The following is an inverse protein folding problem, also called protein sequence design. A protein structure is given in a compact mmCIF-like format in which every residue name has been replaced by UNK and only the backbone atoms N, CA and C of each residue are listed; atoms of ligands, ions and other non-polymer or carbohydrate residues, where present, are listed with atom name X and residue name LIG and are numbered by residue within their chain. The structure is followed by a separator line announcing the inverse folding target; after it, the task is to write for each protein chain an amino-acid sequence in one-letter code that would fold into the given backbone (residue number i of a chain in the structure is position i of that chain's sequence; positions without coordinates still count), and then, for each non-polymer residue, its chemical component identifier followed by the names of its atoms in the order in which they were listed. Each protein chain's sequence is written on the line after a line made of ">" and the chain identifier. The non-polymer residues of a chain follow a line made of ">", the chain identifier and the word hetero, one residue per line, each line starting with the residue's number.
data_IF_534084171188
#
_entry.id   IF_534084171188
#
_cell.length_a   1.000
_cell.length_b   1.000
_cell.length_c   1.000
_cell.angle_alpha   90.00
_cell.angle_beta   90.00
_cell.angle_gamma   90.00
#
_symmetry.space_group_name_H-M   'P 1'
#
loop_
_entity.id
_entity.type
_entity.pdbx_description
1 polymer ?
#
# COMPACT_ATOMS: atom_id res chain seq x y z
N UNK A 1 -12.81 -7.50 10.75
CA UNK A 1 -13.04 -7.31 11.57
C UNK A 1 -12.18 -5.89 12.43
N UNK A 2 -11.29 -6.32 13.28
CA UNK A 2 -10.40 -5.04 13.90
C UNK A 2 -9.96 -3.83 12.95
N UNK A 3 -9.10 -4.43 12.26
CA UNK A 3 -8.51 -3.30 11.26
C UNK A 3 -10.16 -2.41 10.43
N UNK A 4 -11.45 -3.19 10.05
CA UNK A 4 -12.60 -2.43 9.81
C UNK A 4 -13.03 -1.57 10.93
N UNK A 5 -13.07 -2.01 11.97
CA UNK A 5 -13.34 -1.21 13.27
C UNK A 5 -12.95 -0.53 13.25
N UNK A 6 -11.32 -0.19 13.07
CA UNK A 6 -10.41 0.86 13.38
C UNK A 6 -10.78 2.21 12.47
N UNK A 7 -11.25 1.35 11.05
CA UNK A 7 -11.54 2.43 10.37
C UNK A 7 -12.72 3.06 10.27
N UNK A 8 -13.51 2.30 10.67
CA UNK A 8 -14.86 3.08 10.67
C UNK A 8 -15.31 3.76 11.98
N UNK A 9 -14.28 3.69 13.02
CA UNK A 9 -14.32 5.04 13.87
C UNK A 9 -13.19 5.48 14.09
N UNK A 10 -12.45 5.51 12.97
CA UNK A 10 -11.26 6.62 13.26
C UNK A 10 -9.94 6.37 14.10
N UNK A 11 -9.96 5.42 14.27
CA UNK A 11 -8.90 5.13 15.04
C UNK A 11 -7.43 4.68 14.51
N UNK A 12 -7.16 6.13 13.97
CA UNK A 12 -6.17 5.92 12.67
C UNK A 12 -4.92 5.26 13.70
N UNK A 13 -4.20 5.49 14.84
CA UNK A 13 -3.27 4.55 15.31
C UNK A 13 -3.28 3.14 15.64
N UNK A 14 -4.24 2.88 15.84
CA UNK A 14 -5.02 1.37 15.83
C UNK A 14 -4.57 0.81 14.62
N UNK A 15 -5.07 1.44 13.68
CA UNK A 15 -5.52 1.20 11.96
C UNK A 15 -3.75 0.46 11.62
N UNK A 16 -3.10 1.73 11.72
CA UNK A 16 -1.78 1.56 11.58
C UNK A 16 -1.20 0.32 12.23
N UNK A 17 -1.20 0.35 13.77
CA UNK A 17 -0.50 -0.85 14.55
C UNK A 17 -1.02 -1.96 13.98
N UNK A 18 -2.39 -2.16 14.24
CA UNK A 18 -2.76 -3.53 12.78
C UNK A 18 -2.35 -3.67 11.58
N UNK A 19 -2.22 -2.71 10.58
CA UNK A 19 -1.68 -2.93 9.90
C UNK A 19 -0.47 -3.10 9.73
N UNK A 20 0.77 -2.72 10.44
CA UNK A 20 1.94 -2.80 10.43
C UNK A 20 2.29 -4.77 11.00
N UNK A 21 1.44 -5.21 12.03
CA UNK A 21 1.42 -6.16 12.64
C UNK A 21 0.82 -7.71 11.29
N UNK A 22 0.05 -7.11 10.57
CA UNK A 22 -0.23 -7.84 9.29
C UNK A 22 0.66 -8.40 8.48
N UNK A 23 1.83 -7.40 8.39
CA UNK A 23 2.38 -7.40 7.36
C UNK A 23 3.74 -7.72 7.77
N UNK A 24 4.21 -7.55 8.96
CA UNK A 24 5.32 -8.12 9.79
C UNK A 24 5.12 -9.84 10.17
N UNK A 25 3.35 -9.98 10.87
CA UNK A 25 3.08 -11.44 10.84
C UNK A 25 3.19 -11.96 9.56
N UNK A 26 3.39 -12.02 8.24
CA UNK A 26 4.17 -12.26 7.21
C UNK A 26 1.90 -12.85 6.61
N UNK A 27 1.29 -12.54 7.08
CA UNK A 27 -0.47 -12.66 6.76
C UNK A 27 -0.91 -12.89 5.38
N UNK A 28 -0.08 -11.97 4.27
CA UNK A 28 0.29 -12.04 3.14
C UNK A 28 1.36 -12.84 2.71
N UNK A 29 0.47 -13.66 1.64
CA UNK A 29 1.10 -14.86 0.96
C UNK A 29 0.73 -14.63 -0.57
N UNK A 30 1.40 -15.53 -1.36
CA UNK A 30 1.37 -15.42 -2.55
C UNK A 30 -0.14 -15.81 -2.87
N UNK A 31 -1.20 -16.98 -2.28
CA UNK A 31 -2.61 -17.60 -2.18
C UNK A 31 -3.21 -16.75 -1.69
N UNK A 32 -2.91 -15.31 -1.08
CA UNK A 32 -4.24 -14.70 -0.77
C UNK A 32 -3.66 -12.37 -0.39
N UNK A 33 -2.75 -12.56 -1.66
CA UNK A 33 -2.34 -11.32 -1.92
C UNK A 33 -2.77 -10.80 -2.78
N UNK A 34 -4.18 -11.19 -3.61
CA UNK A 34 -4.99 -10.39 -4.21
C UNK A 34 -6.15 -9.96 -3.47
N UNK A 35 -6.44 -11.15 -2.85
CA UNK A 35 -7.55 -10.57 -1.55
C UNK A 35 -7.27 -9.40 -0.61
N UNK A 36 -6.32 -9.42 -0.10
CA UNK A 36 -5.51 -8.34 0.66
C UNK A 36 -5.02 -6.84 -0.34
N UNK A 37 -4.69 -7.09 -1.43
CA UNK A 37 -4.86 -5.77 -2.06
C UNK A 37 -6.49 -5.15 -1.86
N UNK A 38 -7.27 -6.22 -2.68
CA UNK A 38 -8.52 -5.45 -2.47
C UNK A 38 -9.04 -4.95 -1.52
N UNK A 39 -9.12 -5.60 -0.23
CA UNK A 39 -9.27 -4.99 1.12
C UNK A 39 -8.86 -4.41 1.51
N UNK A 40 -6.79 -4.00 1.30
CA UNK A 40 -6.29 -3.04 1.93
C UNK A 40 -6.88 -1.31 1.19
N UNK A 41 -7.27 -1.56 -0.40
CA UNK A 41 -7.70 -0.39 -0.83
C UNK A 41 -9.26 0.01 -0.10
N UNK A 42 -9.98 -0.76 -0.01
CA UNK A 42 -11.69 -0.53 0.36
C UNK A 42 -11.11 -0.16 2.02
N UNK A 43 -10.13 -0.39 2.69
CA UNK A 43 -10.37 -0.03 4.02
C UNK A 43 -9.13 1.39 4.17
N UNK A 44 -8.61 1.56 3.02
CA UNK A 44 -7.32 3.03 3.30
C UNK A 44 -6.08 2.22 4.08
N UNK A 45 -5.55 0.98 3.11
CA UNK A 45 -4.64 0.41 4.24
C UNK A 45 -3.36 0.74 3.25
N UNK A 46 -2.27 1.24 3.35
CA UNK A 46 -1.49 1.78 2.50
C UNK A 46 -0.25 0.88 2.81
N UNK A 47 0.42 0.73 3.47
CA UNK A 47 1.37 -0.64 3.86
C UNK A 47 0.63 -1.70 3.46
N UNK A 48 -0.59 -2.01 4.15
CA UNK A 48 -0.72 -3.51 3.54
C UNK A 48 -0.97 -3.89 2.08
N UNK A 49 -1.41 -2.31 1.08
CA UNK A 49 -1.58 -2.27 -0.21
C UNK A 49 -0.17 -2.57 -0.52
N UNK A 50 0.62 -1.93 -0.37
CA UNK A 50 2.26 -2.07 -0.34
C UNK A 50 2.55 -3.17 -0.57
N UNK A 51 2.33 -3.89 0.62
CA UNK A 51 2.97 -5.21 0.99
C UNK A 51 2.84 -6.35 0.03
N UNK A 52 1.60 -6.34 -0.59
CA UNK A 52 0.44 -6.98 -1.04
C UNK A 52 1.20 -7.16 -2.89
N UNK A 53 0.95 -6.15 -2.88
CA UNK A 53 2.20 -5.37 -4.90
C UNK A 53 3.49 -6.09 -4.75
N UNK A 54 4.24 -6.25 -3.59
CA UNK A 54 5.36 -6.14 -3.25
C UNK A 54 5.33 -7.75 -3.01
N UNK A 55 4.31 -8.64 -2.79
CA UNK A 55 4.50 -10.24 -2.79
C UNK A 55 4.04 -9.84 -4.45
N UNK A 56 2.69 -9.69 -4.97
CA UNK A 56 2.95 -9.89 -6.46
C UNK A 56 3.78 -9.50 -7.32
N UNK A 57 4.82 -8.76 -7.30
CA UNK A 57 6.36 -8.18 -7.98
C UNK A 57 6.85 -9.71 -7.67
N UNK A 58 7.53 -9.97 -6.58
CA UNK A 58 7.93 -11.46 -6.45
C UNK A 58 7.37 -12.69 -6.94
N UNK A 59 5.97 -13.13 -7.04
CA UNK A 59 5.68 -14.20 -7.83
C UNK A 59 4.33 -13.83 -8.63
N UNK A 60 4.83 -13.00 -9.54
CA UNK A 60 3.23 -12.84 -10.40
C UNK A 60 2.26 -13.95 -10.89
N UNK A 61 2.88 -15.28 -11.68
CA UNK A 61 1.82 -16.11 -11.94
C UNK A 61 0.99 -16.57 -11.11
N UNK A 62 1.79 -17.11 -9.58
CA UNK A 62 1.16 -17.53 -8.55
C UNK A 62 0.31 -16.89 -8.13
N UNK A 63 0.15 -15.56 -7.92
CA UNK A 63 -1.04 -14.61 -7.50
C UNK A 63 -1.89 -14.67 -8.65
N UNK A 64 -1.74 -14.73 -9.81
CA UNK A 64 -2.84 -14.80 -10.89
C UNK A 64 -3.39 -16.02 -10.98
N UNK A 65 -3.05 -16.86 -10.33
CA UNK A 65 -3.47 -18.18 -10.10
C UNK A 65 -4.53 -18.22 -8.93
N UNK A 66 -4.36 -17.24 -8.10
CA UNK A 66 -5.03 -17.53 -6.47
C UNK A 66 -6.73 -16.96 -6.90
N UNK A 67 -7.01 -17.51 -6.08
CA UNK A 67 -8.76 -17.41 -6.15
C UNK A 67 -9.21 -15.66 -6.21
N UNK A 68 -8.13 -15.37 -5.03
CA UNK A 68 -8.64 -13.58 -4.96
C UNK A 68 -8.41 -12.85 -5.91
N UNK A 69 -7.85 -13.29 -7.37
CA UNK A 69 -7.28 -12.73 -8.53
C UNK A 69 -8.95 -12.34 -9.22
N UNK A 70 -10.02 -13.22 -9.23
CA UNK A 70 -11.05 -13.01 -10.15
C UNK A 70 -11.50 -11.53 -9.47
N UNK A 71 -11.52 -11.51 -8.01
CA UNK A 71 -12.01 -10.06 -7.27
C UNK A 71 -11.08 -8.94 -8.02
N UNK A 72 -10.00 -9.03 -7.75
CA UNK A 72 -8.87 -8.55 -7.95
C UNK A 72 -9.10 -7.73 -9.52
N UNK A 73 -9.56 -8.69 -10.62
CA UNK A 73 -9.79 -8.64 -12.38
C UNK A 73 -10.90 -7.87 -12.62
N UNK A 74 -12.07 -7.62 -11.38
CA UNK A 74 -13.42 -6.97 -11.82
C UNK A 74 -13.37 -5.33 -11.71
N UNK A 75 -12.06 -5.36 -10.76
CA UNK A 75 -11.37 -3.70 -10.40
C UNK A 75 -10.32 -3.30 -11.50
N UNK A 76 -10.49 -2.53 -12.73
CA UNK A 76 -9.75 -2.18 -13.90
C UNK A 76 -8.96 -1.14 -12.66
N UNK A 77 -9.45 -0.59 -12.20
CA UNK A 77 -8.65 0.54 -11.57
C UNK A 77 -7.06 -0.03 -10.58
N UNK A 78 -7.47 -0.85 -9.81
CA UNK A 78 -6.38 -1.65 -9.20
C UNK A 78 -5.58 -2.68 -9.87
N UNK A 79 -6.27 -3.23 -10.91
CA UNK A 79 -5.57 -3.69 -12.17
C UNK A 79 -3.96 -2.33 -12.80
N UNK A 80 -4.94 -1.20 -13.08
CA UNK A 80 -3.99 -0.19 -13.49
C UNK A 80 -2.65 -0.10 -12.73
N UNK A 81 -2.99 0.32 -11.43
CA UNK A 81 -2.15 0.38 -10.76
C UNK A 81 -0.91 -0.41 -10.02
N UNK A 82 -1.87 -1.65 -10.03
CA UNK A 82 -0.28 -2.98 -10.09
C UNK A 82 0.21 -3.02 -11.26
N UNK A 83 -0.12 -2.77 -12.19
CA UNK A 83 0.29 -2.91 -13.33
C UNK A 83 1.80 -1.52 -13.38
N UNK A 84 1.00 -0.19 -13.13
CA UNK A 84 1.94 0.75 -13.07
C UNK A 84 3.25 0.33 -11.87
N UNK A 85 2.95 -0.01 -10.54
CA UNK A 85 3.38 -0.32 -9.54
C UNK A 85 4.63 -1.32 -10.11
N UNK A 86 4.03 -2.64 -10.74
CA UNK A 86 4.88 -3.89 -11.29
C UNK A 86 6.04 -3.30 -12.65
N UNK A 87 5.51 -2.41 -13.27
CA UNK A 87 6.01 -2.28 -14.68
C UNK A 87 6.35 -0.79 -14.65
N UNK A 88 6.60 0.28 -13.41
CA UNK A 88 7.27 1.26 -12.95
C UNK A 88 9.06 0.99 -13.36
N UNK A 89 9.28 1.23 -14.51
CA UNK A 89 10.67 1.27 -15.10
C UNK A 89 11.20 2.75 -14.70
N UNK A 90 12.08 2.48 -13.62
CA UNK A 90 13.08 3.97 -13.02
C UNK A 90 13.15 4.56 -14.60
N UNK A 91 13.24 5.70 -14.45
CA UNK A 91 14.11 6.42 -15.67
C UNK A 91 15.62 6.57 -15.18
N UNK A 92 15.93 5.39 -16.06
CA UNK A 92 17.37 5.62 -15.92
C UNK A 92 17.95 7.08 -16.37
N UNK A 93 18.47 7.50 -14.91
CA UNK A 93 19.84 8.91 -14.90
C UNK A 93 19.20 10.39 -14.11
N UNK A 94 18.05 9.69 -13.18
CA UNK A 94 17.46 11.10 -12.50
C UNK A 94 17.13 10.06 -10.99
N UNK A 95 17.86 9.39 -10.48
CA UNK A 95 17.09 9.16 -9.20
C UNK A 95 17.23 10.06 -8.14
N UNK A 96 16.30 11.07 -8.05
CA UNK A 96 16.41 11.77 -6.81
C UNK A 96 16.19 10.85 -5.98
N UNK A 97 16.72 10.25 -4.79
CA UNK A 97 16.43 9.65 -3.74
C UNK A 97 15.59 10.36 -3.21
N UNK A 98 15.29 11.57 -2.66
CA UNK A 98 14.16 12.48 -1.90
C UNK A 98 12.97 12.18 -2.84
N UNK A 99 12.64 11.70 -3.76
CA UNK A 99 10.90 11.97 -4.55
C UNK A 99 10.47 10.99 -3.67
N UNK A 100 8.97 11.50 -3.39
CA UNK A 100 8.49 10.33 -2.51
C UNK A 100 7.70 9.74 -3.46
N UNK A 101 7.28 10.10 -4.13
CA UNK A 101 6.97 8.57 -5.46
C UNK A 101 7.65 7.30 -4.97
N UNK A 102 8.86 7.74 -5.01
CA UNK A 102 9.89 6.38 -4.34
C UNK A 102 9.74 5.19 -3.38
N UNK A 103 9.44 6.46 -2.54
CA UNK A 103 9.44 5.94 -1.11
C UNK A 103 8.44 5.18 -0.29
N UNK A 104 8.76 4.12 0.44
CA UNK A 104 8.24 3.43 0.86
C UNK A 104 6.91 4.01 1.82
N UNK A 105 5.75 3.63 2.14
CA UNK A 105 4.72 4.01 3.08
C UNK A 105 5.32 4.23 4.55
N UNK A 106 6.01 3.40 5.25
CA UNK A 106 6.59 3.49 6.45
C UNK A 106 7.57 4.55 6.67
N UNK A 107 8.28 4.81 5.43
CA UNK A 107 9.50 5.87 5.54
C UNK A 107 8.37 7.48 5.01
N UNK A 108 7.43 7.14 4.23
CA UNK A 108 6.68 8.40 3.91
C UNK A 108 5.90 9.12 5.80
N UNK A 109 5.62 7.93 5.97
CA UNK A 109 5.00 8.09 7.20
C UNK A 109 5.79 8.87 8.33
N UNK A 110 7.23 8.42 8.47
CA UNK A 110 8.33 8.62 9.04
C UNK A 110 8.43 10.06 9.07
N UNK A 111 8.76 10.56 7.98
CA UNK A 111 8.59 11.72 7.63
C UNK A 111 8.02 13.03 7.55
N UNK A 112 6.74 12.37 7.92
CA UNK A 112 5.23 13.03 8.07
C UNK A 112 5.43 13.36 9.65
N UNK A 113 5.61 12.22 10.56
CA UNK A 113 5.42 12.71 11.56
C UNK A 113 6.47 13.57 12.11
N UNK A 114 8.37 13.47 11.70
CA UNK A 114 9.14 14.28 11.69
C UNK A 114 8.59 15.95 11.43
N UNK A 115 7.74 15.99 10.20
CA UNK A 115 6.87 17.41 10.03
C UNK A 115 5.69 17.63 11.15
N UNK A 116 5.28 16.89 12.06
CA UNK A 116 4.32 16.90 12.48
C UNK A 116 2.60 17.06 11.84
N UNK A 117 2.98 16.64 10.55
CA UNK A 117 1.96 16.39 9.70
C UNK A 117 1.23 14.94 9.42
N UNK A 118 -0.43 14.99 9.79
CA UNK A 118 -1.08 14.08 9.39
C UNK A 118 -0.55 12.94 8.42
N UNK A 119 -0.81 11.40 9.20
CA UNK A 119 -0.02 10.15 8.36
C UNK A 119 -1.00 9.79 8.14
N UNK A 120 -2.50 9.72 8.20
CA UNK A 120 -3.45 8.77 7.98
C UNK A 120 -3.59 8.84 6.23
N UNK A 121 -4.13 8.37 5.46
CA UNK A 121 -4.80 8.29 4.15
C UNK A 121 -4.39 7.21 3.65
N UNK A 122 -4.43 7.06 2.30
CA UNK A 122 -3.77 6.71 1.23
C UNK A 122 -2.61 6.93 1.15
N UNK A 123 -1.84 6.11 0.18
CA UNK A 123 0.05 6.62 -0.36
C UNK A 123 -0.02 7.80 -0.75
N UNK A 124 -1.00 7.89 -1.75
CA UNK A 124 -1.25 9.45 -2.36
C UNK A 124 -1.29 10.84 -1.64
N UNK A 125 -2.31 10.51 -0.57
CA UNK A 125 -2.45 11.74 0.27
C UNK A 125 -0.85 11.91 1.17
N UNK A 126 -0.35 11.77 1.09
CA UNK A 126 1.03 11.25 2.06
C UNK A 126 2.18 11.79 0.99
N UNK A 127 2.00 11.54 -0.36
CA UNK A 127 2.70 12.24 -0.90
C UNK A 127 2.32 13.53 -1.08
N UNK A 128 1.17 13.34 -1.53
CA UNK A 128 0.39 14.88 -1.56
C UNK A 128 0.81 16.08 -0.17
N UNK A 129 0.81 15.92 0.60
CA UNK A 129 0.83 16.07 2.31
C UNK A 129 2.63 16.73 1.91
N UNK A 130 3.44 15.19 1.81
CA UNK A 130 5.18 16.22 1.71
C UNK A 130 5.20 17.00 0.58
N UNK A 131 4.32 17.26 -0.70
CA UNK A 131 4.80 18.07 -1.58
C UNK A 131 4.46 19.19 -1.56
N UNK A 132 3.31 19.42 -0.93
CA UNK A 132 2.37 20.56 -0.35
C UNK A 132 2.93 20.92 0.57
N UNK A 133 3.90 20.69 1.66
CA UNK A 133 4.27 20.97 2.95
C UNK A 133 5.26 22.29 2.39
N UNK A 134 5.17 23.46 3.06
CA UNK A 134 5.94 25.01 3.05
C UNK A 134 7.77 24.40 3.08
#
# INVERSE_FOLDING_TARGET
>A
ALLEASNRFGCHQLKMHVESQIVKSLVVNVDNAAEWLVFADSHSCPLLKEAAINTFRSNPTKVMESCGWATLEESAALLSELMRATFRKRPRGCDDENDPNNMDVSTLRSILEEKGLDVDGTKQMLIQRLNGAP
#
